data_IF_726099107894
#
_entry.id   IF_726099107894
#
_cell.length_a   1.000
_cell.length_b   1.000
_cell.length_c   1.000
_cell.angle_alpha   90.00
_cell.angle_beta   90.00
_cell.angle_gamma   90.00
#
_symmetry.space_group_name_H-M   'P 1'
#
loop_
_entity.id
_entity.type
_entity.pdbx_description
1 polymer ?
#
# COMPACT_ATOMS: atom_id res chain seq x y z
N UNK A 1 13.26 5.15 -21.19
CA UNK A 1 12.68 4.07 -20.37
C UNK A 1 11.00 3.06 -20.77
N UNK A 2 10.43 3.67 -20.81
CA UNK A 2 8.90 2.77 -20.65
C UNK A 2 8.89 2.23 -22.01
N UNK A 3 9.06 2.64 -23.07
CA UNK A 3 8.98 1.87 -24.29
C UNK A 3 9.80 1.07 -24.87
N UNK A 4 10.93 1.16 -23.94
CA UNK A 4 11.90 -0.32 -24.02
C UNK A 4 11.36 -1.36 -23.15
N UNK A 5 10.99 -0.37 -22.16
CA UNK A 5 10.17 -1.79 -20.76
C UNK A 5 9.05 -2.60 -21.40
N UNK A 6 7.96 -1.63 -22.20
CA UNK A 6 6.80 -2.67 -22.83
C UNK A 6 7.44 -3.05 -23.51
N UNK A 7 8.10 -3.31 -24.80
CA UNK A 7 8.59 -4.03 -26.26
C UNK A 7 9.28 -5.29 -24.77
N UNK A 8 9.76 -5.28 -23.64
CA UNK A 8 10.01 -6.44 -23.20
C UNK A 8 9.43 -7.14 -22.28
N UNK A 9 8.07 -6.55 -22.21
CA UNK A 9 6.87 -7.43 -21.53
C UNK A 9 6.90 -8.73 -23.12
N UNK A 10 5.87 -9.34 -21.98
CA UNK A 10 5.37 -10.84 -22.37
C UNK A 10 4.24 -10.63 -23.33
N UNK A 11 3.98 -11.03 -24.53
CA UNK A 11 2.90 -10.77 -25.39
C UNK A 11 1.51 -10.99 -24.64
N UNK A 12 0.99 -10.04 -24.46
CA UNK A 12 -1.07 -10.06 -23.97
C UNK A 12 -1.54 -11.16 -24.82
N UNK A 13 -0.63 -11.06 -25.88
CA UNK A 13 -2.17 -12.61 -26.80
C UNK A 13 -1.86 -13.82 -25.80
N UNK A 14 -0.84 -14.22 -25.64
CA UNK A 14 -0.97 -15.78 -24.59
C UNK A 14 -2.13 -15.58 -23.53
N UNK A 15 -2.14 -14.22 -22.62
CA UNK A 15 -2.89 -14.21 -21.75
C UNK A 15 -4.92 -14.26 -22.58
N UNK A 16 -4.74 -13.35 -23.64
CA UNK A 16 -6.02 -13.57 -24.08
C UNK A 16 -6.48 -14.31 -24.45
N UNK A 17 -5.80 -15.10 -25.41
CA UNK A 17 -6.05 -16.26 -26.44
C UNK A 17 -6.30 -17.75 -25.48
N UNK A 18 -5.52 -17.51 -24.36
CA UNK A 18 -5.02 -18.73 -23.37
C UNK A 18 -5.58 -19.07 -22.30
N UNK A 19 -5.28 -17.95 -21.34
CA UNK A 19 -5.37 -17.80 -19.91
C UNK A 19 -7.25 -17.08 -19.58
N UNK A 20 -7.62 -16.34 -20.57
CA UNK A 20 -8.92 -15.81 -20.65
C UNK A 20 -9.78 -17.02 -20.86
N UNK A 21 -9.89 -17.66 -21.68
CA UNK A 21 -10.99 -18.69 -21.51
C UNK A 21 -10.85 -19.93 -20.76
N UNK A 22 -9.46 -20.08 -20.33
CA UNK A 22 -9.67 -21.02 -19.38
C UNK A 22 -10.24 -20.69 -18.09
N UNK A 23 -10.14 -19.22 -16.96
CA UNK A 23 -10.48 -18.73 -16.39
C UNK A 23 -12.04 -18.83 -16.72
N UNK A 24 -12.68 -18.24 -17.94
CA UNK A 24 -13.87 -18.50 -17.62
C UNK A 24 -14.59 -19.85 -17.67
N UNK A 25 -14.12 -20.88 -18.17
CA UNK A 25 -14.16 -22.35 -18.09
C UNK A 25 -14.27 -22.75 -16.56
N UNK A 26 -13.09 -21.99 -15.60
CA UNK A 26 -13.28 -22.20 -14.47
C UNK A 26 -14.34 -21.74 -13.73
N UNK A 27 -14.49 -20.35 -13.60
CA UNK A 27 -16.19 -20.12 -13.45
C UNK A 27 -17.09 -21.08 -13.39
N UNK A 28 -17.48 -21.42 -14.59
CA UNK A 28 -18.90 -22.04 -15.29
C UNK A 28 -18.47 -23.53 -14.77
N UNK A 29 -17.22 -24.34 -14.41
CA UNK A 29 -17.34 -25.46 -13.93
C UNK A 29 -17.50 -25.03 -12.06
N UNK A 30 -17.44 -23.78 -11.49
CA UNK A 30 -17.92 -23.55 -10.07
C UNK A 30 -19.35 -22.98 -10.10
N UNK A 31 -20.10 -23.29 -11.04
CA UNK A 31 -21.31 -22.66 -11.24
C UNK A 31 -21.25 -21.00 -11.01
N UNK A 32 -20.48 -20.28 -11.68
CA UNK A 32 -20.72 -19.07 -11.78
C UNK A 32 -20.90 -18.31 -13.46
N UNK A 33 -21.73 -17.21 -13.30
CA UNK A 33 -21.78 -17.13 -14.94
C UNK A 33 -20.69 -16.17 -15.85
N UNK A 34 -19.39 -15.40 -14.97
CA UNK A 34 -18.35 -14.97 -15.13
C UNK A 34 -17.33 -14.99 -14.34
N UNK A 35 -16.51 -14.75 -15.01
CA UNK A 35 -15.13 -14.54 -13.88
C UNK A 35 -15.61 -13.10 -12.86
N UNK A 36 -15.90 -12.17 -13.07
CA UNK A 36 -16.25 -11.16 -12.01
C UNK A 36 -17.20 -11.54 -10.50
N UNK A 37 -18.09 -12.70 -11.72
CA UNK A 37 -19.12 -13.32 -10.30
C UNK A 37 -18.06 -13.75 -9.55
N UNK A 38 -17.19 -15.06 -9.74
CA UNK A 38 -17.10 -15.88 -9.23
C UNK A 38 -15.66 -15.02 -8.48
N UNK A 39 -14.89 -13.44 -8.57
CA UNK A 39 -14.10 -13.25 -8.01
C UNK A 39 -15.04 -12.40 -7.09
N UNK A 40 -15.72 -11.73 -7.18
CA UNK A 40 -17.03 -11.32 -6.13
C UNK A 40 -17.27 -12.81 -5.11
N UNK A 41 -17.87 -13.46 -5.30
CA UNK A 41 -17.69 -14.20 -4.43
C UNK A 41 -16.80 -15.14 -3.71
N UNK A 42 -15.35 -14.77 -3.97
CA UNK A 42 -14.22 -14.95 -3.04
C UNK A 42 -13.92 -14.18 -2.58
N UNK A 43 -14.29 -12.48 -2.59
CA UNK A 43 -14.15 -11.59 -1.65
C UNK A 43 -15.01 -11.89 -0.42
N UNK A 44 -15.88 -12.69 0.03
CA UNK A 44 -16.71 -13.07 1.41
C UNK A 44 -18.06 -11.52 1.40
N UNK A 45 -18.07 -10.64 0.20
CA UNK A 45 -18.45 -9.50 0.07
C UNK A 45 -19.60 -9.77 -0.89
N UNK A 46 -20.88 -9.63 -1.06
CA UNK A 46 -21.86 -10.05 -2.17
C UNK A 46 -21.98 -8.83 -2.20
N UNK A 47 -21.95 -8.28 -4.03
CA UNK A 47 -22.13 -6.99 -4.55
C UNK A 47 -20.69 -6.29 -4.63
N UNK A 48 -19.36 -6.45 -3.86
CA UNK A 48 -18.08 -5.68 -3.71
C UNK A 48 -17.88 -5.37 -4.47
N UNK A 49 -18.16 -5.61 -6.20
CA UNK A 49 -17.66 -5.07 -7.48
C UNK A 49 -18.50 -3.75 -7.41
N UNK A 50 -19.90 -3.80 -7.56
CA UNK A 50 -20.81 -2.85 -7.29
C UNK A 50 -20.64 -1.76 -6.31
N UNK A 51 -20.07 -2.23 -5.37
CA UNK A 51 -19.84 -1.47 -4.00
C UNK A 51 -18.85 -0.83 -4.36
N UNK A 52 -17.70 -1.13 -4.64
CA UNK A 52 -16.69 -0.49 -5.16
C UNK A 52 -17.03 0.32 -6.32
N UNK A 53 -17.70 0.49 -7.12
CA UNK A 53 -17.56 1.41 -7.94
C UNK A 53 -18.87 2.44 -7.90
N UNK A 54 -19.82 1.90 -6.97
CA UNK A 54 -20.57 3.03 -6.19
C UNK A 54 -19.55 4.35 -5.27
N UNK A 55 -18.98 3.71 -4.65
CA UNK A 55 -17.55 4.30 -3.74
C UNK A 55 -16.74 5.03 -4.55
N UNK A 56 -16.49 4.52 -5.63
CA UNK A 56 -15.49 5.21 -6.55
C UNK A 56 -16.02 6.47 -6.84
N UNK A 57 -17.58 6.71 -7.46
CA UNK A 57 -18.41 7.41 -8.07
C UNK A 57 -18.56 8.88 -6.79
N UNK A 58 -18.35 8.14 -5.37
CA UNK A 58 -18.25 9.10 -4.26
C UNK A 58 -16.64 10.18 -4.02
N UNK A 59 -16.01 8.94 -4.81
CA UNK A 59 -14.06 9.38 -4.61
C UNK A 59 -13.59 10.16 -5.45
N UNK A 60 -14.41 9.91 -7.12
CA UNK A 60 -14.05 10.14 -8.33
C UNK A 60 -13.93 12.20 -8.18
N UNK A 61 -14.71 12.60 -7.39
CA UNK A 61 -14.63 14.50 -7.59
C UNK A 61 -13.15 14.80 -6.24
N UNK A 62 -12.78 14.14 -5.89
CA UNK A 62 -11.50 14.22 -5.07
C UNK A 62 -10.46 13.69 -5.85
N UNK A 63 -10.50 12.59 -6.58
CA UNK A 63 -9.63 12.06 -7.36
C UNK A 63 -9.38 13.38 -8.32
N UNK A 64 -10.08 13.77 -9.21
CA UNK A 64 -10.41 14.83 -9.98
C UNK A 64 -9.70 15.93 -9.64
N UNK A 65 -9.79 16.69 -8.58
CA UNK A 65 -9.08 17.79 -7.90
C UNK A 65 -7.80 17.54 -7.63
N UNK A 66 -7.15 16.20 -7.16
CA UNK A 66 -5.64 15.80 -6.86
C UNK A 66 -5.13 15.61 -8.56
N UNK A 67 -5.68 15.05 -9.22
CA UNK A 67 -5.49 15.39 -10.85
C UNK A 67 -5.05 16.10 -11.59
N UNK A 68 -6.08 17.66 -11.43
CA UNK A 68 -6.25 18.64 -11.78
C UNK A 68 -5.04 19.29 -11.38
N UNK A 69 -4.48 19.44 -9.72
CA UNK A 69 -3.28 20.23 -9.19
C UNK A 69 -1.67 18.85 -9.19
N UNK A 70 -1.95 17.93 -9.61
CA UNK A 70 -0.52 17.27 -10.18
C UNK A 70 -0.74 17.93 -11.87
N UNK A 71 -1.59 17.69 -12.74
CA UNK A 71 -1.18 18.54 -13.90
C UNK A 71 -0.57 19.83 -14.00
N UNK A 72 -1.37 20.70 -12.82
CA UNK A 72 -1.10 22.20 -12.89
C UNK A 72 0.35 22.32 -12.29
N UNK A 73 0.87 21.65 -11.53
CA UNK A 73 2.02 21.95 -11.05
C UNK A 73 3.25 20.67 -11.56
N UNK A 74 2.97 19.82 -12.58
CA UNK A 74 3.78 19.65 -13.10
C UNK A 74 3.89 19.85 -14.95
N UNK A 75 3.15 20.44 -15.32
CA UNK A 75 2.90 20.76 -16.33
C UNK A 75 2.02 22.23 -17.10
N UNK A 76 1.73 22.57 -15.84
CA UNK A 76 0.97 24.10 -16.43
C UNK A 76 -0.36 23.82 -16.32
N UNK A 77 -1.23 25.43 -16.80
CA UNK A 77 -2.46 25.63 -16.71
C UNK A 77 -3.20 24.63 -18.47
N UNK A 78 -2.20 24.22 -19.46
CA UNK A 78 -2.70 23.88 -20.38
C UNK A 78 -2.95 22.36 -20.49
N UNK A 79 -2.40 21.60 -19.48
CA UNK A 79 -2.62 19.81 -19.11
C UNK A 79 -3.71 19.89 -18.25
N UNK A 80 -4.15 21.15 -17.53
CA UNK A 80 -5.18 20.56 -16.68
C UNK A 80 -6.57 20.05 -17.31
N UNK A 81 -7.00 19.29 -16.77
CA UNK A 81 -8.18 18.30 -17.78
C UNK A 81 -7.45 17.23 -18.39
N UNK A 82 -6.04 17.26 -19.03
CA UNK A 82 -5.70 16.51 -20.07
C UNK A 82 -5.60 14.89 -19.31
N UNK A 83 -6.00 13.77 -19.80
CA UNK A 83 -4.71 12.78 -19.59
C UNK A 83 -3.23 12.91 -19.21
N UNK A 84 -2.45 12.28 -17.89
CA UNK A 84 -0.81 12.67 -17.49
C UNK A 84 -0.44 11.18 -17.82
N UNK A 85 0.54 11.55 -18.27
CA UNK A 85 1.52 10.95 -19.30
C UNK A 85 1.90 9.74 -18.23
N UNK A 86 1.87 8.78 -18.13
CA UNK A 86 2.57 7.75 -17.01
C UNK A 86 3.79 8.26 -16.54
N UNK A 87 5.05 8.09 -17.69
CA UNK A 87 6.85 8.55 -17.33
C UNK A 87 6.62 9.58 -16.46
N UNK A 88 5.75 10.43 -16.22
CA UNK A 88 6.28 11.98 -15.61
C UNK A 88 5.61 11.52 -14.03
N UNK A 89 5.38 10.40 -13.60
CA UNK A 89 4.88 10.30 -12.64
C UNK A 89 5.95 9.37 -11.50
N UNK A 90 6.56 9.28 -12.14
CA UNK A 90 8.42 8.44 -11.94
C UNK A 90 7.32 6.89 -11.48
N UNK A 91 6.48 6.42 -11.78
CA UNK A 91 5.53 4.93 -11.56
C UNK A 91 6.06 4.34 -13.17
N UNK A 92 6.33 2.98 -13.10
CA UNK A 92 6.27 2.33 -14.54
C UNK A 92 4.56 1.96 -14.98
N UNK A 93 3.57 1.56 -13.53
CA UNK A 93 2.18 1.10 -14.14
C UNK A 93 1.38 2.97 -13.77
N UNK A 94 2.31 3.74 -13.07
CA UNK A 94 0.72 5.05 -12.32
C UNK A 94 0.12 4.99 -11.53
N UNK A 95 0.09 3.87 -11.01
CA UNK A 95 -0.33 3.56 -9.57
C UNK A 95 0.17 3.96 -8.42
N UNK A 96 1.62 4.71 -8.21
CA UNK A 96 1.70 5.17 -7.11
C UNK A 96 2.48 6.93 -7.96
N UNK A 97 2.32 7.84 -7.01
CA UNK A 97 2.45 9.06 -7.29
C UNK A 97 3.35 9.83 -6.24
N UNK A 98 3.42 8.33 -5.10
CA UNK A 98 4.45 9.21 -4.27
C UNK A 98 5.76 9.20 -4.64
N UNK A 99 6.33 8.95 -5.76
CA UNK A 99 7.60 9.44 -6.34
C UNK A 99 7.93 10.57 -6.65
N UNK A 100 6.59 11.89 -6.98
CA UNK A 100 6.59 13.25 -7.42
C UNK A 100 5.94 14.27 -6.46
N UNK A 101 6.00 13.72 -4.90
CA UNK A 101 5.49 14.19 -4.16
C UNK A 101 6.30 15.74 -3.30
N UNK A 102 7.58 15.91 -4.21
CA UNK A 102 8.51 16.72 -3.75
C UNK A 102 8.24 18.20 -5.10
N UNK A 103 7.85 17.96 -6.01
CA UNK A 103 6.91 18.85 -7.14
C UNK A 103 5.87 19.11 -6.77
N UNK A 104 5.11 18.23 -5.68
CA UNK A 104 3.57 19.14 -5.68
C UNK A 104 3.68 19.70 -4.00
N UNK A 105 4.49 19.61 -3.27
CA UNK A 105 4.77 20.27 -1.60
C UNK A 105 4.48 21.28 -1.82
N UNK A 106 3.29 22.07 -1.10
CA UNK A 106 3.87 23.70 -0.65
C UNK A 106 5.28 24.09 0.09
N UNK A 107 4.99 25.65 -0.48
CA UNK A 107 6.09 26.12 -0.41
C UNK A 107 6.59 26.44 1.72
N UNK A 108 7.53 25.53 1.73
CA UNK A 108 7.75 25.29 2.90
C UNK A 108 7.10 24.46 3.88
N UNK A 109 7.20 23.01 3.35
CA UNK A 109 6.73 21.85 3.72
C UNK A 109 7.81 21.04 4.90
N UNK A 110 7.82 21.80 6.00
CA UNK A 110 8.72 21.76 6.84
C UNK A 110 8.24 20.35 7.89
N UNK A 111 7.28 19.80 7.68
CA UNK A 111 7.09 18.40 8.05
C UNK A 111 7.32 17.43 7.25
N UNK A 112 7.65 17.05 5.59
CA UNK A 112 7.98 16.19 5.11
C UNK A 112 9.16 16.20 4.99
N UNK A 113 9.86 17.50 5.45
CA UNK A 113 11.33 17.70 5.06
C UNK A 113 11.76 17.21 6.55
N UNK A 114 11.41 17.22 7.76
CA UNK A 114 12.13 16.84 9.07
C UNK A 114 11.68 14.75 9.36
N UNK A 115 10.44 14.71 9.02
CA UNK A 115 10.23 13.24 8.90
C UNK A 115 10.87 12.74 7.79
N UNK A 116 11.82 12.80 6.51
CA UNK A 116 12.33 12.50 5.49
C UNK A 116 13.62 12.30 6.20
N UNK A 117 14.20 13.51 7.03
CA UNK A 117 15.54 13.64 7.57
C UNK A 117 15.75 12.98 8.49
N UNK A 118 14.67 12.54 9.10
CA UNK A 118 14.94 11.81 10.85
C UNK A 118 14.66 10.18 10.28
N UNK A 119 14.34 9.86 9.12
CA UNK A 119 13.98 8.31 8.79
C UNK A 119 15.14 8.37 7.95
N UNK A 120 16.08 9.23 7.98
CA UNK A 120 17.39 8.76 7.29
C UNK A 120 18.26 8.20 8.06
N UNK A 121 18.39 9.92 9.61
CA UNK A 121 18.73 9.90 10.76
C UNK A 121 18.79 8.55 11.41
N UNK A 122 17.45 8.27 11.60
CA UNK A 122 17.66 6.66 12.39
C UNK A 122 17.65 5.73 11.46
N UNK A 123 17.97 5.77 10.17
CA UNK A 123 17.99 4.75 9.71
C UNK A 123 17.62 3.54 9.55
N UNK A 124 16.05 4.23 8.99
CA UNK A 124 14.98 3.42 9.09
C UNK A 124 14.71 2.61 7.68
N UNK A 125 15.64 2.00 7.61
CA UNK A 125 15.79 0.83 6.26
C UNK A 125 15.42 -0.50 6.68
N UNK A 126 15.13 -1.24 5.62
CA UNK A 126 15.36 -2.80 6.05
C UNK A 126 14.82 -3.21 7.08
N UNK A 127 15.76 -4.24 8.28
CA UNK A 127 14.40 -4.55 9.61
C UNK A 127 14.37 -3.93 10.68
N UNK A 128 15.38 -2.54 10.29
CA UNK A 128 14.83 -1.13 11.41
C UNK A 128 13.17 -0.88 11.03
N UNK A 129 12.72 -0.27 9.98
CA UNK A 129 11.57 0.04 9.86
C UNK A 129 10.53 -1.25 10.13
N UNK A 130 10.89 -2.24 9.50
CA UNK A 130 9.87 -3.34 10.20
C UNK A 130 9.66 -3.48 11.77
N UNK A 131 11.02 -3.70 12.53
CA UNK A 131 10.96 -3.62 13.99
C UNK A 131 10.25 -2.10 14.48
N UNK A 132 10.08 -0.65 13.59
CA UNK A 132 9.52 0.03 14.11
C UNK A 132 8.01 0.25 14.40
N UNK A 133 7.42 -0.67 12.68
CA UNK A 133 6.24 -0.89 12.18
C UNK A 133 5.53 -2.18 13.51
N UNK A 134 6.65 -2.72 14.11
CA UNK A 134 6.09 -3.31 15.05
C UNK A 134 5.88 -3.13 16.45
N UNK A 135 6.90 -2.02 16.51
CA UNK A 135 6.28 -1.30 17.83
C UNK A 135 4.91 -0.51 17.48
N UNK A 136 4.30 -0.05 16.30
CA UNK A 136 3.07 0.53 16.32
C UNK A 136 1.80 -0.56 16.72
N UNK A 137 2.05 -1.92 16.01
CA UNK A 137 1.22 -2.86 16.14
C UNK A 137 0.85 -3.13 18.11
N UNK A 138 2.00 -3.06 18.12
CA UNK A 138 2.28 -3.28 19.70
C UNK A 138 1.26 -2.31 20.49
N UNK A 139 1.53 -0.46 20.36
CA UNK A 139 0.89 -0.33 20.84
C UNK A 139 -0.40 0.35 20.56
N UNK A 140 -0.98 -0.41 19.53
CA UNK A 140 -2.12 -0.47 19.25
C UNK A 140 -2.92 -1.97 20.02
N UNK A 141 -2.25 -2.91 20.60
CA UNK A 141 -2.97 -4.03 20.87
C UNK A 141 -2.92 -5.20 20.11
N UNK A 142 -2.25 -5.19 19.18
CA UNK A 142 -2.17 -6.21 18.24
C UNK A 142 -1.15 -7.54 19.19
N UNK A 143 -0.40 -7.63 19.73
CA UNK A 143 0.81 -7.80 20.19
C UNK A 143 1.80 -7.46 19.81
N UNK A 144 2.75 -8.63 19.66
CA UNK A 144 4.11 -8.20 19.29
C UNK A 144 4.57 -9.34 18.25
N UNK A 145 5.00 -8.85 17.13
CA UNK A 145 5.57 -9.84 15.90
C UNK A 145 6.13 -10.77 16.09
N UNK A 146 6.54 -12.17 15.72
CA UNK A 146 7.46 -13.24 16.19
C UNK A 146 8.75 -12.95 15.98
N UNK A 147 9.65 -12.68 16.50
CA UNK A 147 11.36 -12.49 16.33
C UNK A 147 11.91 -13.10 15.07
N UNK A 148 11.63 -14.56 14.97
CA UNK A 148 11.50 -15.65 14.07
C UNK A 148 11.55 -14.63 12.41
N UNK A 149 9.60 -14.26 12.52
CA UNK A 149 9.41 -14.07 11.13
C UNK A 149 10.24 -12.69 10.72
N UNK A 150 10.50 -11.36 11.53
CA UNK A 150 11.62 -10.43 11.06
C UNK A 150 12.91 -11.09 11.11
N UNK A 151 13.45 -12.13 11.53
CA UNK A 151 15.06 -12.72 11.30
C UNK A 151 15.19 -12.96 10.04
N UNK A 152 13.81 -14.05 9.84
CA UNK A 152 13.96 -14.44 8.64
C UNK A 152 13.81 -14.20 7.31
N UNK A 153 13.09 -12.90 7.27
CA UNK A 153 13.21 -12.04 6.29
C UNK A 153 14.24 -11.07 5.65
N UNK A 154 13.59 -11.11 3.95
CA UNK A 154 14.86 -10.60 3.20
C UNK A 154 14.83 -9.31 2.80
N UNK A 155 15.76 -8.43 3.42
CA UNK A 155 15.66 -6.66 3.42
C UNK A 155 16.71 -5.86 2.78
N UNK A 156 17.49 -7.02 1.86
CA UNK A 156 18.09 -6.22 0.59
C UNK A 156 17.94 -7.05 -0.62
N UNK A 157 16.61 -6.97 -1.19
CA UNK A 157 15.91 -6.78 -2.17
C UNK A 157 16.13 -5.69 -3.10
N UNK A 158 14.47 -6.28 -4.18
CA UNK A 158 13.51 -5.19 -4.71
C UNK A 158 12.81 -4.32 -3.59
N UNK A 159 12.31 -3.36 -4.22
CA UNK A 159 10.74 -3.14 -3.59
C UNK A 159 9.84 -3.06 -4.76
N UNK A 160 8.82 -3.04 -4.65
CA UNK A 160 7.55 -2.74 -3.37
C UNK A 160 8.05 -4.24 -2.73
N UNK A 161 7.76 -4.30 -1.65
CA UNK A 161 7.52 -5.24 -0.26
C UNK A 161 6.95 -6.12 -0.63
N UNK A 162 7.30 -7.91 -1.17
CA UNK A 162 6.36 -8.66 -1.34
C UNK A 162 6.02 -9.79 -0.31
N UNK A 163 5.33 -9.70 0.21
CA UNK A 163 5.16 -10.91 1.65
C UNK A 163 5.17 -12.75 0.71
N UNK A 164 5.57 -13.36 1.12
CA UNK A 164 5.49 -14.80 1.05
C UNK A 164 5.06 -15.63 2.10
N UNK A 165 3.76 -15.85 2.18
CA UNK A 165 3.61 -17.01 2.68
C UNK A 165 3.81 -18.91 2.74
N UNK A 166 4.24 -18.86 3.45
CA UNK A 166 4.48 -21.13 2.85
C UNK A 166 3.28 -21.42 3.03
N UNK A 167 2.16 -20.87 3.62
CA UNK A 167 0.92 -21.83 4.04
C UNK A 167 0.42 -22.63 5.68
N UNK A 168 2.16 -22.18 6.16
CA UNK A 168 2.47 -23.36 7.28
C UNK A 168 2.11 -22.00 8.74
N UNK A 169 1.82 -22.42 9.86
CA UNK A 169 1.86 -21.97 11.20
C UNK A 169 3.16 -21.25 11.07
N UNK A 170 3.08 -19.54 11.40
CA UNK A 170 3.95 -18.34 11.63
C UNK A 170 4.89 -18.61 10.42
N UNK A 171 5.15 -19.37 9.45
CA UNK A 171 6.20 -19.29 8.20
C UNK A 171 5.19 -17.89 6.85
N UNK A 172 5.92 -16.66 7.53
CA UNK A 172 5.58 -15.73 6.20
C UNK A 172 6.33 -14.85 6.56
N UNK A 173 7.32 -14.63 5.37
CA UNK A 173 8.51 -13.45 5.55
C UNK A 173 8.40 -12.19 4.58
N UNK A 174 8.77 -10.87 4.78
CA UNK A 174 9.12 -10.12 3.74
C UNK A 174 10.11 -9.92 2.30
N UNK A 175 10.15 -9.73 1.52
CA UNK A 175 11.46 -9.66 0.64
C UNK A 175 11.06 -8.27 0.34
N UNK A 176 11.92 -7.43 0.35
CA UNK A 176 11.97 -6.02 0.06
C UNK A 176 13.43 -5.09 0.10
N UNK A 177 13.57 -4.19 -0.43
CA UNK A 177 14.67 -3.37 -0.49
C UNK A 177 15.08 -2.59 1.04
N UNK A 178 16.15 -2.23 0.93
CA UNK A 178 16.91 -1.26 2.13
C UNK A 178 16.95 -0.19 2.38
N UNK A 179 16.49 0.37 1.15
CA UNK A 179 16.05 2.30 0.76
C UNK A 179 15.40 2.95 2.13
N UNK A 180 15.54 3.60 2.22
CA UNK A 180 14.59 4.54 3.49
C UNK A 180 14.46 5.52 2.54
N UNK A 181 12.81 5.47 2.98
CA UNK A 181 11.81 6.40 2.22
C UNK A 181 10.36 6.46 3.09
N UNK A 182 9.71 7.41 2.82
CA UNK A 182 8.26 7.76 3.54
C UNK A 182 7.37 6.64 2.88
N UNK A 183 7.58 6.32 1.43
CA UNK A 183 6.87 5.41 0.89
C UNK A 183 7.12 3.85 1.72
N UNK A 184 8.64 3.50 2.10
CA UNK A 184 8.83 2.16 2.39
C UNK A 184 8.67 2.36 3.99
N UNK A 185 8.32 3.32 4.49
CA UNK A 185 7.98 4.00 5.94
C UNK A 185 6.93 3.21 6.23
N UNK A 186 5.72 3.77 4.95
CA UNK A 186 4.30 3.27 5.39
C UNK A 186 3.90 1.99 4.86
N UNK A 187 4.61 1.65 3.53
CA UNK A 187 4.67 0.09 3.15
C UNK A 187 4.97 -0.66 4.05
N UNK A 188 6.54 -0.83 4.92
CA UNK A 188 6.49 -1.72 6.21
C UNK A 188 5.32 -1.65 7.35
N UNK A 189 5.16 -0.74 7.89
CA UNK A 189 3.57 -0.58 8.51
C UNK A 189 2.30 -1.29 7.93
N UNK A 190 2.39 -1.69 6.93
CA UNK A 190 1.29 -2.53 6.19
C UNK A 190 1.43 -4.11 6.00
N UNK A 191 2.84 -4.27 5.43
CA UNK A 191 3.41 -5.50 5.70
C UNK A 191 3.84 -6.24 7.09
N UNK A 192 4.01 -5.47 7.96
CA UNK A 192 4.18 -5.61 9.38
C UNK A 192 2.46 -6.33 9.72
N UNK A 193 1.45 -5.41 9.58
CA UNK A 193 -0.06 -5.63 9.98
C UNK A 193 -0.35 -7.02 9.15
N UNK A 194 0.28 -7.20 7.90
CA UNK A 194 -0.36 -8.22 7.44
C UNK A 194 0.45 -9.67 7.91
N UNK A 195 1.31 -9.47 8.22
CA UNK A 195 2.24 -10.35 9.01
C UNK A 195 1.38 -10.65 10.26
N UNK A 196 1.47 -9.65 11.29
CA UNK A 196 0.65 -9.77 12.20
C UNK A 196 -0.65 -10.54 12.13
N UNK A 197 -1.53 -10.11 11.28
CA UNK A 197 -2.95 -10.68 10.89
C UNK A 197 -2.76 -12.32 10.44
N UNK A 198 -1.95 -12.77 9.51
CA UNK A 198 -1.61 -14.08 9.31
C UNK A 198 -1.55 -14.74 11.09
N UNK A 199 -0.08 -14.03 11.95
CA UNK A 199 -0.13 -14.83 13.17
C UNK A 199 -1.23 -15.35 14.09
N UNK A 200 -2.11 -14.04 14.03
CA UNK A 200 -3.69 -14.05 14.82
C UNK A 200 -4.63 -15.08 14.37
N UNK A 201 -4.65 -15.13 13.43
CA UNK A 201 -5.10 -16.45 12.55
C UNK A 201 -5.00 -17.64 12.91
N UNK A 202 -3.37 -17.73 12.49
CA UNK A 202 -2.68 -19.34 12.96
C UNK A 202 -3.27 -19.37 14.43
N UNK A 203 -3.20 -18.26 15.28
CA UNK A 203 -4.11 -19.02 16.76
C UNK A 203 -5.32 -18.95 17.08
N UNK A 204 -6.72 -19.27 16.37
CA UNK A 204 -8.09 -19.57 16.08
C UNK A 204 -8.26 -20.54 15.11
N UNK A 205 -7.38 -20.72 13.87
CA UNK A 205 -7.23 -21.55 13.16
C UNK A 205 -7.55 -23.22 13.66
N UNK A 206 -7.35 -23.61 15.05
CA UNK A 206 -6.82 -24.70 15.28
C UNK A 206 -5.96 -25.52 14.62
N UNK A 207 -5.13 -25.25 13.61
CA UNK A 207 -4.22 -25.67 12.88
C UNK A 207 -4.69 -25.56 11.34
N UNK A 208 -5.58 -25.93 11.37
CA UNK A 208 -6.50 -26.29 10.05
C UNK A 208 -6.14 -25.28 8.80
N UNK A 209 -5.44 -26.41 7.67
CA UNK A 209 -5.25 -24.98 6.66
C UNK A 209 -6.24 -24.25 5.87
N UNK A 210 -7.18 -24.69 5.90
CA UNK A 210 -8.35 -23.79 5.18
C UNK A 210 -8.86 -22.56 5.90
N UNK A 211 -8.55 -22.76 7.66
CA UNK A 211 -8.87 -21.81 8.34
C UNK A 211 -8.07 -20.65 7.91
N UNK A 212 -6.57 -20.73 7.86
CA UNK A 212 -5.76 -19.96 7.81
C UNK A 212 -5.85 -19.36 6.50
N UNK A 213 -6.06 -19.80 5.57
CA UNK A 213 -6.06 -19.13 3.96
C UNK A 213 -7.10 -18.68 3.63
N UNK A 214 -8.43 -18.91 4.27
CA UNK A 214 -9.66 -18.15 3.97
C UNK A 214 -9.85 -16.90 3.69
N UNK A 215 -8.88 -16.18 4.66
CA UNK A 215 -8.83 -15.07 4.42
C UNK A 215 -8.03 -13.72 3.45
N UNK A 216 -7.56 -14.90 2.37
CA UNK A 216 -6.75 -14.67 1.05
C UNK A 216 -7.10 -13.45 0.51
N UNK A 217 -8.69 -13.66 0.40
CA UNK A 217 -9.40 -12.67 -0.91
C UNK A 217 -10.08 -11.41 0.02
N UNK A 218 -10.15 -11.89 1.17
CA UNK A 218 -10.94 -10.81 2.26
C UNK A 218 -10.69 -9.47 2.08
N UNK A 219 -11.79 -8.54 1.93
CA UNK A 219 -11.51 -7.03 2.16
C UNK A 219 -10.96 -6.47 3.10
N UNK A 220 -10.79 -7.41 4.29
CA UNK A 220 -11.19 -7.24 5.79
C UNK A 220 -9.45 -7.24 5.69
N UNK A 221 -9.29 -8.05 4.94
CA UNK A 221 -7.21 -8.85 5.53
C UNK A 221 -6.43 -7.84 4.75
N UNK A 222 -7.20 -7.27 3.69
CA UNK A 222 -6.56 -6.19 2.83
C UNK A 222 -6.95 -4.55 3.92
N UNK A 223 -7.99 -3.83 4.49
CA UNK A 223 -8.70 -3.01 5.17
C UNK A 223 -7.60 -2.28 6.15
N UNK A 224 -6.97 -3.56 7.27
CA UNK A 224 -6.78 -3.70 8.50
C UNK A 224 -5.56 -3.12 8.11
N UNK A 225 -4.84 -4.03 7.40
CA UNK A 225 -3.08 -3.24 7.24
C UNK A 225 -3.04 -2.11 6.64
N UNK A 226 -4.07 -1.50 5.40
CA UNK A 226 -4.27 -0.26 4.94
C UNK A 226 -4.51 0.55 5.87
N UNK A 227 -4.98 0.25 6.70
CA UNK A 227 -5.64 2.12 8.05
C UNK A 227 -4.40 1.69 8.89
N UNK A 228 -3.33 0.65 9.59
CA UNK A 228 -2.36 0.47 9.94
C UNK A 228 -0.99 1.47 9.25
N UNK A 229 -1.33 1.39 8.14
CA UNK A 229 -0.53 1.90 7.17
C UNK A 229 -0.72 3.71 7.28
N UNK A 230 -1.70 3.92 7.02
CA UNK A 230 -2.28 4.73 7.22
C UNK A 230 -2.14 6.09 8.65
N UNK A 231 -2.16 5.06 9.56
CA UNK A 231 -2.01 5.81 10.77
C UNK A 231 -0.64 5.51 11.39
N UNK A 232 0.48 5.18 10.88
CA UNK A 232 2.10 5.76 10.68
C UNK A 232 2.07 6.65 10.72
N UNK A 233 1.49 8.06 9.72
CA UNK A 233 1.55 9.05 9.48
C UNK A 233 1.02 10.24 10.24
N UNK A 234 -0.04 9.65 11.34
CA UNK A 234 -0.92 10.16 12.11
C UNK A 234 -0.13 11.28 13.16
N UNK A 235 -0.11 12.20 13.42
CA UNK A 235 0.75 13.08 14.10
C UNK A 235 1.29 12.31 15.83
N UNK A 236 0.30 11.59 16.18
CA UNK A 236 0.54 11.26 17.36
C UNK A 236 1.69 9.70 17.32
N UNK A 237 1.69 9.02 16.31
CA UNK A 237 2.02 8.28 15.79
C UNK A 237 3.82 8.88 15.38
N UNK A 238 3.63 9.69 14.80
CA UNK A 238 5.22 10.10 14.63
C UNK A 238 5.86 10.86 15.06
N UNK A 239 4.78 11.95 16.73
CA UNK A 239 5.49 11.89 17.64
C UNK A 239 6.02 10.45 18.51
N UNK A 240 5.81 9.63 18.80
CA UNK A 240 5.98 8.41 19.34
C UNK A 240 7.44 7.49 18.78
N UNK A 241 6.69 7.58 17.31
CA UNK A 241 7.87 7.46 16.09
C UNK A 241 9.47 7.97 16.12
N UNK A 242 9.24 9.34 17.25
CA UNK A 242 10.35 10.43 16.94
C UNK A 242 10.97 10.98 16.09
N UNK A 243 9.86 10.85 14.78
CA UNK A 243 9.95 11.71 13.53
C UNK A 243 9.15 12.97 13.22
N UNK A 244 8.43 13.36 14.19
CA UNK A 244 8.26 14.56 14.05
C UNK A 244 7.09 14.79 15.66
N UNK A 245 7.93 16.12 16.52
CA UNK A 245 7.27 16.16 17.63
C UNK A 245 5.88 17.07 17.60
N UNK A 246 5.21 15.84 18.47
CA UNK A 246 3.36 16.91 18.35
C UNK A 246 3.25 18.42 18.44
N UNK A 247 4.55 18.99 19.47
CA UNK A 247 4.58 20.66 19.95
C UNK A 247 4.62 21.25 18.70
N UNK A 248 5.56 20.54 17.84
CA UNK A 248 5.92 21.51 16.43
C UNK A 248 4.61 21.28 15.42
N UNK A 249 3.72 20.09 15.45
CA UNK A 249 2.72 19.85 14.47
C UNK A 249 2.00 20.71 15.17
N UNK A 250 1.46 21.43 16.32
CA UNK A 250 0.32 22.13 17.16
C UNK A 250 0.33 23.81 16.66
N UNK A 251 2.11 24.12 16.16
CA UNK A 251 1.98 25.48 15.73
C UNK A 251 1.11 25.87 14.57
N UNK A 252 1.48 24.56 13.84
CA UNK A 252 -0.09 25.02 11.99
C UNK A 252 -0.38 23.43 12.06
N UNK A 253 -1.51 23.17 12.18
CA UNK A 253 -2.11 21.53 12.65
C UNK A 253 -2.90 21.27 10.63
N UNK A 254 -3.42 22.62 10.49
CA UNK A 254 -3.91 22.24 9.54
C UNK A 254 -3.13 22.34 8.30
N UNK A 255 -2.11 23.05 8.18
CA UNK A 255 -0.71 22.97 7.11
C UNK A 255 -0.46 21.72 7.38
N UNK A 256 -0.02 21.04 8.40
CA UNK A 256 0.97 20.19 8.38
C UNK A 256 -0.09 18.87 8.19
N UNK A 257 -1.32 19.06 8.74
CA UNK A 257 -2.17 17.83 8.02
C UNK A 257 -2.51 17.90 7.08
N UNK A 258 -2.30 18.90 6.25
CA UNK A 258 -2.83 18.79 4.57
C UNK A 258 -1.52 18.24 3.68
N UNK A 259 -0.38 18.51 4.25
CA UNK A 259 0.84 17.67 3.96
C UNK A 259 0.80 16.52 3.96
N UNK A 260 0.79 16.20 4.88
CA UNK A 260 0.76 14.05 5.38
C UNK A 260 -0.85 14.04 4.38
N UNK A 261 -2.20 14.69 4.33
CA UNK A 261 -3.04 14.16 3.63
C UNK A 261 -2.48 14.00 2.24
N UNK A 262 -1.78 14.83 1.31
CA UNK A 262 -1.28 14.96 0.30
C UNK A 262 -0.08 13.67 0.07
N UNK A 263 0.29 13.16 0.74
CA UNK A 263 1.20 12.13 0.78
C UNK A 263 0.89 11.12 0.70
N UNK A 264 -0.12 10.83 1.88
CA UNK A 264 -0.99 9.19 1.86
C UNK A 264 -2.20 9.30 0.39
N UNK A 265 -2.75 10.36 -0.58
CA UNK A 265 -3.35 10.70 -1.65
C UNK A 265 -2.60 10.20 -2.74
N UNK A 266 -1.37 10.60 -2.10
CA UNK A 266 -1.06 10.50 -3.76
C UNK A 266 -0.05 9.18 -3.91
N UNK A 267 -0.11 7.89 -2.59
CA UNK A 267 -0.26 6.67 -2.94
C UNK A 267 -1.11 6.08 -3.41
N UNK A 268 -2.20 6.36 -2.71
CA UNK A 268 -3.61 5.56 -1.92
C UNK A 268 -5.13 5.75 -3.13
N UNK A 269 -5.20 7.26 -4.18
CA UNK A 269 -5.62 7.35 -4.78
C UNK A 269 -5.65 7.52 -6.04
N UNK A 270 -4.25 7.25 -7.12
CA UNK A 270 -4.23 6.57 -8.16
C UNK A 270 -5.17 5.19 -8.68
#
# INVERSE_FOLDING_TARGET
MKASWERNLPNITDYLEHILPLLRNASKQNSYNSVEEYWDALGEYEGGLLKARELWDRIKPLYLKLHKYVALRLRGADAVGKPLPIHILRSLSGDDWSNIIENLLPKHAGIYQKVHANLQLMELGGMNVFKRAGQLIKDLNFGEIEPETLTDSVYNSTCPTTLVDWCKPNMMKAVTCKDVSIGNYIEAHEAVMKMKYKEIINLHSNNTYILREAPRYSAIYEAIPGFVSLLSLNPHALNRAGLYSLEIFNYNPNYHRLVLQLIMALRDLP
#
